data_IF_944751776572
#
_entry.id   IF_944751776572
#
_cell.length_a   1.000
_cell.length_b   1.000
_cell.length_c   1.000
_cell.angle_alpha   90.00
_cell.angle_beta   90.00
_cell.angle_gamma   90.00
#
_symmetry.space_group_name_H-M   'P 1'
#
loop_
_entity.id
_entity.type
_entity.pdbx_description
1 polymer ?
#
# COMPACT_ATOMS: atom_id res chain seq x y z
N UNK A 1 28.67 -12.16 13.54
CA UNK A 1 28.46 -11.01 14.01
C UNK A 1 29.74 -10.42 13.88
N UNK A 2 29.83 -9.52 13.29
CA UNK A 2 31.33 -8.29 13.31
C UNK A 2 30.51 -7.53 14.45
N UNK A 3 31.95 -6.95 14.97
CA UNK A 3 31.64 -5.98 16.28
C UNK A 3 31.01 -5.38 16.06
N UNK A 4 30.90 -4.38 14.33
CA UNK A 4 29.94 -3.54 13.77
C UNK A 4 28.37 -3.91 14.47
N UNK A 5 28.23 -5.27 13.73
CA UNK A 5 26.62 -5.48 14.12
C UNK A 5 26.27 -6.09 15.54
N UNK A 6 26.92 -5.93 16.25
CA UNK A 6 26.87 -6.13 17.66
C UNK A 6 26.49 -4.67 18.40
N UNK A 7 27.18 -3.64 18.17
CA UNK A 7 27.46 -2.27 18.42
C UNK A 7 25.67 -1.91 17.89
N UNK A 8 25.82 -1.97 16.62
CA UNK A 8 24.12 -1.28 15.95
C UNK A 8 23.15 -2.45 16.47
N UNK A 9 22.99 -3.73 16.85
CA UNK A 9 21.88 -4.16 17.88
C UNK A 9 21.79 -3.72 19.15
N UNK A 10 23.01 -2.95 20.08
CA UNK A 10 22.88 -3.20 20.92
C UNK A 10 21.91 -1.60 21.44
N UNK A 11 21.87 -0.59 20.09
CA UNK A 11 21.41 0.63 19.76
C UNK A 11 20.13 0.30 19.27
N UNK A 12 19.53 -0.53 18.50
CA UNK A 12 18.88 -0.32 17.62
C UNK A 12 17.24 -0.33 18.55
N UNK A 13 16.42 -0.24 18.26
CA UNK A 13 14.74 -0.27 18.88
C UNK A 13 14.66 -1.52 19.00
N UNK A 14 14.13 -2.34 20.87
CA UNK A 14 14.09 -3.68 20.83
C UNK A 14 12.37 -3.84 20.39
N UNK A 15 11.94 -5.12 20.29
CA UNK A 15 10.99 -5.59 20.55
C UNK A 15 10.51 -5.59 22.07
N UNK A 16 9.41 -6.74 22.59
CA UNK A 16 9.26 -7.14 23.70
C UNK A 16 9.82 -8.22 24.19
N UNK A 17 10.42 -8.67 23.48
CA UNK A 17 11.17 -9.81 23.92
C UNK A 17 12.60 -9.85 24.22
N UNK A 18 12.94 -8.64 23.90
CA UNK A 18 14.36 -7.66 23.74
C UNK A 18 15.34 -7.50 22.64
N UNK A 19 14.87 -8.77 21.59
CA UNK A 19 15.17 -8.54 20.42
C UNK A 19 15.66 -7.57 19.44
N UNK A 20 16.54 -7.30 18.95
CA UNK A 20 16.68 -5.74 18.01
C UNK A 20 16.24 -5.96 16.93
N UNK A 21 15.45 -4.96 16.24
CA UNK A 21 15.20 -4.57 15.36
C UNK A 21 16.14 -4.05 14.34
N UNK A 22 17.43 -4.85 14.23
CA UNK A 22 18.66 -4.70 13.42
C UNK A 22 18.96 -5.78 13.06
N UNK A 23 19.43 -6.47 11.73
CA UNK A 23 20.28 -7.56 11.39
C UNK A 23 20.69 -7.48 10.06
N UNK A 24 21.66 -8.31 10.11
CA UNK A 24 21.96 -8.45 8.52
C UNK A 24 21.06 -8.93 7.38
N UNK A 25 20.75 -8.41 6.63
CA UNK A 25 19.68 -8.76 5.38
C UNK A 25 20.32 -9.76 4.65
N UNK A 26 21.56 -9.38 3.99
CA UNK A 26 22.45 -9.64 2.72
C UNK A 26 23.77 -9.46 2.25
N UNK A 27 24.13 -10.09 1.13
CA UNK A 27 25.38 -9.70 0.40
C UNK A 27 25.27 -8.08 -0.16
N UNK A 28 26.10 -7.40 -0.74
CA UNK A 28 26.58 -6.33 -1.45
C UNK A 28 25.47 -5.21 -1.12
N UNK A 29 24.34 -4.86 -1.98
CA UNK A 29 23.27 -3.62 -1.70
C UNK A 29 21.85 -4.41 -1.01
N UNK A 30 21.58 -5.58 -0.83
CA UNK A 30 20.70 -6.25 -0.29
C UNK A 30 19.82 -5.26 1.05
N UNK A 31 20.64 -4.94 2.17
CA UNK A 31 20.45 -4.04 3.23
C UNK A 31 19.21 -2.06 2.17
N UNK A 32 20.10 -1.90 1.28
CA UNK A 32 19.85 -0.64 0.65
C UNK A 32 18.58 -0.95 -0.24
N UNK A 33 18.63 -2.18 -1.01
CA UNK A 33 17.44 -2.72 -2.20
C UNK A 33 16.55 -2.88 -0.70
N UNK A 34 16.32 -3.67 0.44
CA UNK A 34 15.25 -3.58 1.28
C UNK A 34 15.21 -2.78 1.68
N UNK A 35 15.87 -1.62 2.51
CA UNK A 35 15.20 0.00 2.87
C UNK A 35 14.54 0.34 1.63
N UNK A 36 15.17 0.54 0.55
CA UNK A 36 14.36 1.36 -0.66
C UNK A 36 12.98 0.83 -1.21
N UNK A 37 12.76 -0.69 -0.98
CA UNK A 37 11.03 -1.66 -0.66
C UNK A 37 10.68 -0.67 0.05
N UNK A 38 10.73 -0.81 1.73
CA UNK A 38 10.32 -0.32 2.82
C UNK A 38 10.02 0.93 2.79
N UNK A 39 10.71 1.94 1.73
CA UNK A 39 9.66 3.30 1.55
C UNK A 39 8.97 3.07 0.54
N UNK A 40 9.17 2.41 -0.48
CA UNK A 40 8.18 2.22 -1.48
C UNK A 40 6.06 1.74 -0.50
N UNK A 41 6.85 0.68 0.15
CA UNK A 41 5.56 0.67 0.98
C UNK A 41 4.90 1.31 1.86
N UNK A 42 5.98 2.42 2.39
CA UNK A 42 5.73 3.65 3.28
C UNK A 42 4.82 4.47 2.19
N UNK A 43 5.13 4.89 1.36
CA UNK A 43 4.31 5.44 0.35
C UNK A 43 3.02 5.22 -0.17
N UNK A 44 3.04 3.72 -0.20
CA UNK A 44 1.35 2.76 -0.38
C UNK A 44 0.32 3.26 0.58
N UNK A 45 0.99 2.76 1.83
CA UNK A 45 0.12 3.14 2.96
C UNK A 45 -0.25 4.10 3.23
N UNK A 46 0.71 5.62 3.12
CA UNK A 46 0.23 6.92 3.08
C UNK A 46 -0.16 6.83 2.71
N UNK A 47 -0.87 6.85 0.98
CA UNK A 47 -1.90 7.69 -0.40
C UNK A 47 -2.73 6.78 -0.02
N UNK A 48 -3.06 5.77 0.72
CA UNK A 48 -4.18 4.57 1.24
C UNK A 48 -4.94 5.06 2.09
N UNK A 49 -3.88 5.63 3.16
CA UNK A 49 -4.79 6.68 4.61
C UNK A 49 -5.05 8.01 4.15
N UNK A 50 -4.46 8.29 3.13
CA UNK A 50 -5.17 9.98 2.13
C UNK A 50 -6.50 9.51 1.84
N UNK A 51 -6.46 8.67 0.86
CA UNK A 51 -7.37 8.27 -0.10
C UNK A 51 -8.93 8.03 1.07
N UNK A 52 -8.37 7.27 2.14
CA UNK A 52 -9.27 6.95 2.67
C UNK A 52 -9.73 8.05 3.30
N UNK A 53 -8.88 8.84 4.61
CA UNK A 53 -9.68 10.17 4.80
C UNK A 53 -10.22 10.98 3.80
N UNK A 54 -9.99 10.96 2.50
CA UNK A 54 -10.55 11.54 1.75
C UNK A 54 -12.25 11.27 1.36
N UNK A 55 -12.15 9.65 0.79
CA UNK A 55 -13.64 9.63 1.19
C UNK A 55 -14.38 9.57 2.38
N UNK A 56 -14.19 9.29 3.67
CA UNK A 56 -14.49 9.90 4.38
C UNK A 56 -14.73 10.96 4.70
N UNK A 57 -14.02 12.15 4.69
CA UNK A 57 -14.37 13.75 4.56
C UNK A 57 -15.55 13.51 3.75
N UNK A 58 -15.29 13.29 2.56
CA UNK A 58 -16.61 13.86 1.46
C UNK A 58 -18.19 13.29 1.48
N UNK A 59 -18.10 12.10 2.30
CA UNK A 59 -19.00 11.50 1.94
C UNK A 59 -19.80 10.94 3.62
N UNK A 60 -19.15 11.34 4.71
CA UNK A 60 -20.00 12.02 6.23
C UNK A 60 -20.05 13.06 6.28
N UNK A 61 -19.02 14.21 5.94
CA UNK A 61 -19.07 15.37 6.45
C UNK A 61 -18.90 15.43 7.56
N UNK A 62 -18.11 14.58 8.10
CA UNK A 62 -17.49 14.93 9.91
C UNK A 62 -16.29 16.10 9.72
N UNK A 63 -15.94 16.63 10.55
CA UNK A 63 -14.78 17.55 11.28
C UNK A 63 -13.57 16.40 11.32
N UNK A 64 -12.86 17.52 11.09
CA UNK A 64 -11.45 16.62 11.62
C UNK A 64 -11.53 16.18 13.14
N UNK A 65 -12.03 16.47 14.14
CA UNK A 65 -11.91 15.82 15.30
C UNK A 65 -12.59 14.22 15.10
N UNK A 66 -13.94 14.43 14.10
CA UNK A 66 -14.76 13.27 14.34
C UNK A 66 -13.85 12.49 13.39
N UNK A 67 -12.92 12.66 12.20
CA UNK A 67 -12.40 11.59 11.82
C UNK A 67 -11.08 11.23 12.52
N UNK A 68 -10.58 12.20 13.45
CA UNK A 68 -9.51 11.56 14.08
C UNK A 68 -10.01 10.04 14.79
N UNK A 69 -10.83 10.55 15.46
CA UNK A 69 -11.56 9.63 16.23
C UNK A 69 -11.89 8.41 15.83
N UNK A 70 -12.53 8.36 14.55
CA UNK A 70 -12.45 7.45 13.35
C UNK A 70 -10.99 6.58 13.36
N UNK A 71 -9.92 7.75 12.81
CA UNK A 71 -8.47 6.87 12.76
C UNK A 71 -8.24 6.32 14.03
N UNK A 72 -8.18 6.79 15.12
CA UNK A 72 -7.94 6.47 16.68
C UNK A 72 -8.49 4.71 17.08
N UNK A 73 -9.98 5.08 16.74
CA UNK A 73 -10.43 3.72 16.79
C UNK A 73 -9.99 2.59 16.14
N UNK A 74 -9.61 2.58 14.72
CA UNK A 74 -9.10 2.02 14.04
C UNK A 74 -7.39 1.39 14.41
N UNK A 75 -6.99 2.18 15.08
CA UNK A 75 -5.49 1.65 15.35
C UNK A 75 -5.53 1.22 16.67
N UNK A 76 -6.58 0.91 17.31
CA UNK A 76 -6.52 -0.11 18.50
C UNK A 76 -6.94 -1.79 18.51
N UNK A 77 -6.96 -1.80 16.58
CA UNK A 77 -6.78 -2.80 15.73
C UNK A 77 -6.48 -3.50 15.37
N UNK A 78 -6.70 -4.19 14.15
CA UNK A 78 -5.99 -4.86 13.31
C UNK A 78 -4.96 -3.65 12.19
N UNK A 79 -5.49 -2.41 11.83
CA UNK A 79 -4.78 -1.22 11.56
C UNK A 79 -3.97 -0.25 12.30
N UNK A 80 -3.67 -1.18 13.90
CA UNK A 80 -2.72 -0.60 14.75
C UNK A 80 -1.53 -0.16 13.94
N UNK A 81 -1.20 0.99 13.56
CA UNK A 81 0.48 1.18 13.06
C UNK A 81 0.57 2.45 13.21
N UNK A 82 2.18 2.88 13.14
CA UNK A 82 2.77 4.42 13.61
C UNK A 82 1.96 5.24 12.48
N UNK A 83 1.78 5.05 11.28
CA UNK A 83 0.80 6.03 10.34
C UNK A 83 -0.59 6.48 10.89
N UNK A 84 -0.90 4.93 11.07
CA UNK A 84 -2.31 5.16 11.22
C UNK A 84 -2.62 6.02 12.62
N UNK A 85 -1.90 6.15 14.25
CA UNK A 85 -1.32 6.85 15.08
C UNK A 85 -1.29 8.47 14.78
N UNK A 86 -0.48 8.41 14.04
CA UNK A 86 -0.09 9.70 13.93
C UNK A 86 -0.98 10.56 12.62
N UNK A 87 -1.80 9.87 11.75
CA UNK A 87 -2.92 10.23 11.47
C UNK A 87 -4.34 11.02 12.28
N UNK A 88 -4.77 10.47 13.36
CA UNK A 88 -5.28 10.49 14.59
C UNK A 88 -4.78 11.76 14.99
N UNK A 89 -3.64 11.72 15.56
CA UNK A 89 -2.85 12.99 16.25
C UNK A 89 -2.98 14.14 15.13
N UNK A 90 -2.53 14.64 13.77
CA UNK A 90 -2.85 15.56 13.07
C UNK A 90 -3.97 15.67 12.64
N UNK A 91 -4.97 14.75 12.34
CA UNK A 91 -6.76 15.21 12.56
C UNK A 91 -7.16 16.29 13.75
N UNK A 92 -6.98 15.73 15.04
CA UNK A 92 -6.42 16.68 15.95
C UNK A 92 -6.21 17.67 16.07
N UNK A 93 -5.00 17.77 15.60
CA UNK A 93 -4.56 19.06 15.68
C UNK A 93 -5.02 19.93 15.96
N UNK A 94 -5.34 21.11 16.61
CA UNK A 94 -5.33 22.59 16.35
C UNK A 94 -4.69 23.72 17.25
N UNK A 95 -4.60 24.66 15.66
CA UNK A 95 -3.23 26.09 16.31
C UNK A 95 -4.43 26.36 17.60
N UNK A 96 -3.30 28.08 18.06
CA UNK A 96 -3.65 28.71 18.83
C UNK A 96 -5.04 29.52 18.60
N UNK A 97 -5.26 29.60 17.47
CA UNK A 97 -7.01 29.88 17.06
C UNK A 97 -8.62 29.38 17.14
N UNK A 98 -8.25 28.47 17.58
CA UNK A 98 -9.10 26.61 17.37
C UNK A 98 -8.51 26.49 15.99
N UNK A 99 -8.36 26.73 14.56
CA UNK A 99 -8.42 26.06 13.34
C UNK A 99 -7.45 24.40 13.67
N UNK A 100 -8.01 24.09 12.48
CA UNK A 100 -7.39 22.82 12.35
C UNK A 100 -5.99 23.06 11.67
N UNK A 101 -4.48 22.90 11.64
CA UNK A 101 -3.79 23.38 11.10
C UNK A 101 -3.84 22.27 9.65
N UNK A 102 -4.57 21.03 9.80
CA UNK A 102 -4.39 20.18 8.73
C UNK A 102 -5.26 21.04 7.09
N UNK A 103 -6.45 21.77 7.64
CA UNK A 103 -7.04 22.36 6.72
C UNK A 103 -6.11 24.06 5.90
N UNK A 104 -5.21 24.04 6.71
CA UNK A 104 -4.07 25.37 6.52
C UNK A 104 -3.17 24.66 5.08
N UNK A 105 -2.69 23.56 5.35
CA UNK A 105 -1.65 22.51 4.67
C UNK A 105 -1.85 22.53 3.18
N UNK A 106 -0.92 23.35 2.49
CA UNK A 106 -0.98 23.01 1.10
C UNK A 106 -1.20 21.40 0.89
N UNK A 107 -2.17 21.39 -0.38
CA UNK A 107 -2.20 19.33 -0.65
C UNK A 107 -0.89 19.46 -2.03
N UNK A 108 0.34 19.22 -1.66
CA UNK A 108 1.57 18.64 -2.51
C UNK A 108 1.99 18.26 -1.51
N UNK A 109 2.31 16.71 -2.46
CA UNK A 109 3.02 16.17 -1.75
C UNK A 109 4.61 15.90 -1.80
N UNK A 110 5.33 16.05 -1.22
CA UNK A 110 6.78 16.28 -1.58
C UNK A 110 6.99 14.65 -1.39
N UNK A 111 8.69 14.51 -2.36
CA UNK A 111 9.02 13.25 -1.78
C UNK A 111 10.72 13.26 -2.16
N UNK A 112 11.39 12.22 -1.75
CA UNK A 112 13.34 12.25 -1.64
C UNK A 112 13.45 11.46 -2.71
N UNK A 113 13.10 10.64 -3.50
CA UNK A 113 12.78 9.80 -4.20
C UNK A 113 13.18 8.09 -4.08
N UNK A 114 12.98 7.81 -2.87
CA UNK A 114 13.17 6.62 -2.69
C UNK A 114 11.63 5.75 -2.99
N UNK A 115 10.33 6.17 -3.00
CA UNK A 115 9.45 5.38 -3.73
C UNK A 115 9.47 5.65 -5.36
N UNK A 116 9.99 6.37 -6.03
CA UNK A 116 10.55 6.70 -7.40
C UNK A 116 11.49 5.38 -7.67
N UNK A 117 12.40 4.95 -6.75
CA UNK A 117 13.28 4.31 -6.94
C UNK A 117 13.01 2.43 -6.86
N UNK A 118 11.93 2.69 -5.95
CA UNK A 118 11.22 1.21 -6.24
C UNK A 118 10.44 1.01 -7.05
N UNK A 119 9.63 1.90 -7.65
CA UNK A 119 8.77 1.62 -9.23
C UNK A 119 10.24 1.75 -10.06
N UNK A 120 11.08 1.99 -10.51
CA UNK A 120 11.83 1.58 -11.62
C UNK A 120 12.82 0.27 -11.10
N UNK A 121 12.80 -0.26 -10.24
CA UNK A 121 13.20 -0.98 -9.67
C UNK A 121 12.47 -2.72 -9.71
N UNK A 122 11.20 -2.17 -9.56
CA UNK A 122 9.96 -2.96 -10.08
C UNK A 122 9.70 -3.23 -11.72
N UNK A 123 10.04 -2.24 -12.37
CA UNK A 123 10.28 -2.09 -13.92
C UNK A 123 11.55 -3.05 -14.40
N UNK A 124 12.67 -2.97 -14.08
CA UNK A 124 13.82 -3.84 -14.23
C UNK A 124 13.71 -5.56 -13.48
N UNK A 125 12.95 -5.18 -12.61
CA UNK A 125 12.71 -6.80 -12.20
C UNK A 125 11.06 -7.43 -12.60
N UNK A 126 10.61 -6.62 -13.46
CA UNK A 126 9.13 -7.11 -14.00
C UNK A 126 8.58 -7.54 -13.10
N UNK A 127 8.29 -6.83 -12.11
CA UNK A 127 7.44 -7.44 -10.84
C UNK A 127 5.95 -6.16 -11.03
N UNK A 128 4.98 -6.66 -10.77
CA UNK A 128 4.09 -5.74 -11.02
C UNK A 128 3.43 -4.71 -9.27
N UNK A 129 4.42 -3.98 -9.47
CA UNK A 129 4.41 -2.65 -8.29
C UNK A 129 3.64 -1.96 -8.21
N UNK A 130 2.42 -2.02 -8.84
CA UNK A 130 1.12 -1.56 -9.29
C UNK A 130 0.69 -0.19 -8.13
N UNK A 131 0.49 -0.73 -6.94
CA UNK A 131 -0.35 0.40 -5.98
C UNK A 131 1.05 1.01 -5.36
N UNK A 132 2.56 0.68 -5.14
CA UNK A 132 3.25 1.83 -4.96
C UNK A 132 3.44 2.56 -6.44
N UNK A 133 3.43 2.56 -7.27
CA UNK A 133 3.84 3.09 -8.46
C UNK A 133 2.03 4.32 -8.29
N UNK A 134 1.07 3.87 -8.54
CA UNK A 134 0.01 4.99 -7.76
C UNK A 134 0.69 5.87 -7.57
N UNK A 135 1.26 5.18 -5.85
CA UNK A 135 1.56 6.94 -4.82
C UNK A 135 2.27 7.79 -5.25
N UNK A 136 3.26 7.17 -5.85
CA UNK A 136 4.37 8.01 -6.34
C UNK A 136 3.79 9.00 -7.06
N UNK A 137 2.70 8.58 -8.44
CA UNK A 137 2.16 9.42 -9.64
C UNK A 137 1.57 10.02 -8.94
N UNK A 138 0.59 9.68 -7.74
CA UNK A 138 -0.46 11.03 -6.82
C UNK A 138 0.58 11.76 -6.22
N UNK A 139 1.69 11.56 -5.79
CA UNK A 139 2.04 12.97 -5.39
C UNK A 139 2.76 13.54 -6.44
N UNK A 140 2.86 13.18 -7.90
CA UNK A 140 2.80 13.75 -8.93
C UNK A 140 2.19 14.73 -9.46
N UNK A 141 0.94 13.77 -9.40
CA UNK A 141 -0.40 14.69 -9.46
C UNK A 141 -1.06 15.76 -8.13
N UNK A 142 -0.31 15.51 -7.46
CA UNK A 142 -0.60 16.57 -6.35
C UNK A 142 0.25 18.06 -6.78
N UNK A 143 1.23 17.86 -7.52
CA UNK A 143 2.28 18.98 -7.72
C UNK A 143 1.85 20.07 -9.09
N UNK A 144 0.70 19.30 -9.30
CA UNK A 144 -0.10 20.18 -10.59
C UNK A 144 -1.18 20.89 -10.61
N UNK A 145 -0.87 22.39 -9.86
CA UNK A 145 -1.83 23.05 -8.90
C UNK A 145 -2.54 23.97 -9.92
N UNK A 146 -2.51 24.45 -10.27
CA UNK A 146 -2.77 25.15 -11.61
C UNK A 146 -3.60 23.97 -12.41
N UNK A 147 -2.72 23.14 -13.03
CA UNK A 147 -3.75 22.26 -13.94
C UNK A 147 -4.76 21.92 -13.48
N UNK A 148 -4.76 21.09 -12.19
CA UNK A 148 -5.94 20.80 -11.13
C UNK A 148 -7.14 21.55 -10.45
N UNK A 149 -6.81 23.08 -10.54
CA UNK A 149 -7.45 24.27 -10.28
C UNK A 149 -8.45 24.23 -11.93
N UNK A 150 -7.93 24.56 -12.78
CA UNK A 150 -8.05 24.52 -14.20
C UNK A 150 -9.21 23.66 -14.69
N UNK A 151 -8.89 21.99 -14.39
CA UNK A 151 -9.55 21.34 -14.46
C UNK A 151 -10.89 20.92 -13.77
N UNK A 152 -10.87 21.57 -12.64
CA UNK A 152 -11.70 21.69 -11.62
C UNK A 152 -12.96 22.57 -12.21
N UNK A 153 -12.44 23.50 -12.61
CA UNK A 153 -13.50 24.55 -13.17
C UNK A 153 -14.26 24.07 -14.35
N UNK A 154 -13.49 23.08 -15.26
CA UNK A 154 -13.90 23.23 -16.76
C UNK A 154 -14.92 21.59 -16.77
N UNK A 155 -14.09 20.56 -15.82
CA UNK A 155 -14.35 19.31 -15.28
C UNK A 155 -15.31 19.32 -13.73
N UNK A 156 -16.36 20.01 -13.73
CA UNK A 156 -16.82 20.70 -12.07
C UNK A 156 -17.40 18.77 -11.76
N UNK A 157 -16.90 18.43 -10.26
CA UNK A 157 -17.25 16.81 -10.28
C UNK A 157 -18.18 16.84 -9.75
N UNK A 158 -19.15 16.10 -10.32
CA UNK A 158 -20.56 15.36 -9.88
C UNK A 158 -21.19 13.95 -10.00
N UNK A 159 -22.26 14.06 -9.27
CA UNK A 159 -22.55 11.95 -9.25
C UNK A 159 -22.80 11.82 -10.48
N UNK A 160 -22.44 10.78 -10.90
CA UNK A 160 -22.36 9.99 -12.33
C UNK A 160 -24.00 9.45 -11.71
N UNK A 161 -25.06 10.31 -12.63
CA UNK A 161 -26.45 9.83 -12.12
C UNK A 161 -27.27 9.27 -11.05
N UNK A 162 -28.85 8.80 -11.43
CA UNK A 162 -29.18 8.57 -10.63
C UNK A 162 -28.90 7.62 -9.60
N UNK A 163 -27.90 6.97 -9.86
CA UNK A 163 -27.43 5.51 -8.89
C UNK A 163 -27.25 5.42 -7.25
N UNK A 164 -27.75 4.77 -6.47
CA UNK A 164 -28.04 4.72 -5.39
C UNK A 164 -26.78 4.46 -4.61
N UNK A 165 -25.63 5.47 -3.90
CA UNK A 165 -24.55 4.79 -3.24
C UNK A 165 -24.28 3.75 -2.78
N UNK A 166 -23.01 3.38 -3.11
CA UNK A 166 -22.78 1.40 -2.92
C UNK A 166 -22.87 0.85 -1.42
N UNK A 167 -22.23 2.27 -0.70
CA UNK A 167 -21.86 2.53 0.73
C UNK A 167 -22.77 3.26 1.40
N UNK A 168 -24.01 2.94 2.13
CA UNK A 168 -24.50 3.69 3.06
C UNK A 168 -23.24 3.89 4.40
N UNK A 169 -22.47 5.13 4.67
CA UNK A 169 -21.95 5.47 5.56
C UNK A 169 -22.76 5.77 6.87
N UNK A 170 -23.42 4.75 7.50
CA UNK A 170 -23.75 4.46 8.66
C UNK A 170 -21.79 4.21 9.37
N UNK A 171 -22.29 3.67 10.79
CA UNK A 171 -21.09 2.28 11.78
C UNK A 171 -20.48 1.40 10.36
N UNK A 172 -21.46 0.94 10.11
CA UNK A 172 -21.50 -0.40 9.13
C UNK A 172 -20.67 -0.09 7.70
N UNK A 173 -20.72 1.23 7.50
CA UNK A 173 -20.07 1.68 6.14
C UNK A 173 -18.69 2.38 6.74
N UNK A 174 -18.27 3.00 7.47
CA UNK A 174 -17.10 3.68 8.17
C UNK A 174 -16.13 2.17 8.69
N UNK A 175 -16.55 0.71 8.94
CA UNK A 175 -16.52 0.17 8.85
C UNK A 175 -15.75 -0.94 7.45
N UNK A 176 -16.67 -0.78 6.78
CA UNK A 176 -16.53 -1.25 5.48
C UNK A 176 -15.13 -0.37 4.99
N UNK A 177 -14.82 0.61 5.02
CA UNK A 177 -13.96 1.46 4.98
C UNK A 177 -12.56 1.29 5.23
N UNK A 178 -12.66 0.73 6.63
CA UNK A 178 -11.75 0.06 7.58
C UNK A 178 -11.02 -1.02 6.78
N UNK A 179 -12.30 -2.22 6.38
CA UNK A 179 -11.67 -3.55 5.83
C UNK A 179 -11.54 -3.60 4.82
N UNK A 180 -11.48 -2.23 3.87
CA UNK A 180 -11.22 -2.01 2.17
C UNK A 180 -9.22 -1.13 2.33
N UNK A 181 -9.55 -1.01 3.48
CA UNK A 181 -7.79 0.00 3.86
C UNK A 181 -7.15 -1.15 4.03
N UNK A 182 -7.84 -2.31 5.55
CA UNK A 182 -6.45 -3.35 5.48
C UNK A 182 -6.42 -4.32 4.72
N UNK A 183 -7.04 -4.49 3.68
CA UNK A 183 -7.29 -5.18 2.20
C UNK A 183 -6.29 -4.71 1.46
N UNK A 184 -6.36 -3.22 0.89
CA UNK A 184 -5.74 -3.11 0.47
C UNK A 184 -3.99 -2.54 0.60
N UNK A 185 -3.58 -2.60 1.99
CA UNK A 185 -2.46 -2.23 2.94
C UNK A 185 -1.54 -3.89 2.60
N UNK A 186 -2.28 -4.88 2.70
CA UNK A 186 -2.24 -6.50 2.57
C UNK A 186 -1.32 -6.25 1.09
N UNK A 187 -2.45 -6.30 0.13
CA UNK A 187 -1.95 -5.92 -0.70
C UNK A 187 -0.39 -5.29 -1.11
N UNK A 188 -0.41 -3.99 -0.91
CA UNK A 188 0.86 -3.16 -0.48
C UNK A 188 1.86 -3.88 -0.26
N UNK A 189 2.39 -4.53 1.09
CA UNK A 189 2.91 -5.50 1.58
C UNK A 189 2.76 -6.29 0.58
N UNK A 190 2.67 -7.59 0.27
CA UNK A 190 2.37 -8.59 -0.78
C UNK A 190 3.07 -7.99 -2.09
N UNK A 191 3.11 -6.97 -2.69
CA UNK A 191 3.91 -6.64 -3.85
C UNK A 191 5.38 -6.21 -3.57
N UNK A 192 5.93 -5.24 -2.31
CA UNK A 192 6.90 -4.77 -1.92
C UNK A 192 7.97 -6.45 -1.46
N UNK A 193 7.32 -7.07 -0.91
CA UNK A 193 7.85 -8.82 -0.59
C UNK A 193 8.10 -9.40 -1.95
N UNK A 194 7.41 -9.44 -2.77
CA UNK A 194 7.39 -10.05 -4.29
C UNK A 194 8.27 -9.24 -5.00
N UNK A 195 8.66 -8.05 -4.98
CA UNK A 195 9.68 -7.33 -5.10
C UNK A 195 10.92 -7.95 -4.93
N UNK A 196 11.10 -7.80 -3.46
CA UNK A 196 12.26 -8.10 -2.81
C UNK A 196 12.46 -9.72 -3.30
N UNK A 197 11.94 -10.32 -3.25
CA UNK A 197 12.06 -11.99 -4.10
C UNK A 197 12.55 -12.41 -5.56
N UNK A 198 12.13 -11.45 -5.70
CA UNK A 198 12.64 -11.32 -7.78
C UNK A 198 13.90 -10.24 -8.20
N UNK A 199 14.19 -9.45 -6.82
CA UNK A 199 15.14 -9.26 -6.59
C UNK A 199 16.89 -10.29 -6.11
N UNK A 200 16.08 -10.79 -4.90
CA UNK A 200 17.22 -11.95 -4.65
C UNK A 200 17.06 -12.94 -5.34
N UNK A 201 16.94 -13.57 -5.80
CA UNK A 201 16.16 -14.48 -7.00
C UNK A 201 17.51 -14.15 -8.12
N UNK A 202 17.27 -13.01 -8.18
CA UNK A 202 18.18 -12.44 -9.72
C UNK A 202 20.08 -12.21 -9.00
N UNK A 203 20.17 -11.63 -8.17
CA UNK A 203 21.04 -11.30 -7.27
C UNK A 203 21.87 -12.30 -6.45
N UNK A 204 21.40 -13.61 -6.25
CA UNK A 204 21.74 -14.93 -4.94
C UNK A 204 21.99 -13.90 -3.81
N UNK A 205 21.02 -13.14 -3.33
CA UNK A 205 20.89 -12.76 -2.01
C UNK A 205 20.39 -13.63 -0.90
N UNK A 206 19.63 -14.85 -1.33
CA UNK A 206 19.06 -15.38 -0.57
C UNK A 206 18.21 -14.89 0.49
N UNK A 207 17.89 -13.68 0.19
CA UNK A 207 17.24 -13.02 1.74
C UNK A 207 15.99 -13.86 2.42
N UNK A 208 16.33 -13.65 3.74
CA UNK A 208 15.46 -13.79 4.55
C UNK A 208 13.97 -13.15 5.23
N UNK A 209 13.00 -13.04 4.54
CA UNK A 209 11.71 -11.83 4.57
C UNK A 209 11.17 -12.20 5.73
N UNK A 210 11.34 -13.28 6.45
CA UNK A 210 10.72 -13.35 8.22
C UNK A 210 11.42 -12.17 8.66
N UNK A 211 13.16 -12.32 8.70
CA UNK A 211 13.78 -11.62 9.56
C UNK A 211 13.98 -10.47 9.20
N UNK A 212 13.59 -9.72 7.48
CA UNK A 212 13.71 -8.17 7.63
C UNK A 212 11.65 -7.95 7.77
N UNK A 213 11.06 -8.52 7.63
CA UNK A 213 9.56 -8.45 8.40
C UNK A 213 9.65 -8.00 9.90
N UNK A 214 10.59 -9.07 10.66
CA UNK A 214 11.12 -8.84 12.11
C UNK A 214 11.64 -7.42 12.57
N UNK A 215 12.51 -7.12 11.37
CA UNK A 215 13.29 -5.67 11.84
C UNK A 215 12.93 -4.54 11.65
N UNK A 216 11.38 -4.49 10.87
CA UNK A 216 10.83 -3.55 10.72
C UNK A 216 9.59 -3.26 11.49
N UNK A 217 9.50 -4.15 12.46
CA UNK A 217 8.41 -4.18 13.86
C UNK A 217 8.44 -2.97 14.75
N UNK A 218 9.65 -2.23 14.94
CA UNK A 218 9.98 -1.25 15.60
C UNK A 218 11.02 -0.40 15.58
N UNK A 219 10.80 1.08 15.24
CA UNK A 219 11.89 1.97 14.63
C UNK A 219 11.89 2.78 13.56
N UNK A 220 10.53 2.42 12.94
CA UNK A 220 10.59 3.47 11.67
C UNK A 220 8.87 3.00 11.45
N UNK A 221 8.95 3.63 10.50
CA UNK A 221 7.61 4.25 10.15
C UNK A 221 6.46 3.86 9.53
N UNK A 222 6.73 2.48 8.95
CA UNK A 222 5.75 0.93 8.69
C UNK A 222 5.39 0.41 9.72
N UNK A 223 6.01 0.95 10.97
CA UNK A 223 6.08 -0.23 12.35
C UNK A 223 4.02 -0.82 12.40
N UNK A 224 3.83 -1.90 12.38
CA UNK A 224 2.33 -2.28 12.53
C UNK A 224 2.25 -3.93 12.81
N UNK A 225 1.31 -3.93 13.42
CA UNK A 225 0.79 -5.67 13.53
C UNK A 225 0.98 -6.46 12.42
N UNK A 226 0.75 -6.16 11.22
CA UNK A 226 0.86 -6.73 10.06
C UNK A 226 2.30 -7.29 10.10
N UNK A 227 3.25 -6.72 10.14
CA UNK A 227 4.45 -7.08 9.92
C UNK A 227 5.31 -8.62 11.49
N UNK A 228 4.42 -9.01 12.46
CA UNK A 228 4.35 -9.94 13.13
C UNK A 228 3.72 -11.25 12.29
N UNK A 229 2.60 -11.06 11.68
CA UNK A 229 2.23 -11.75 10.99
C UNK A 229 2.57 -12.36 9.67
N UNK A 230 3.29 -11.58 8.93
CA UNK A 230 4.34 -11.61 7.81
C UNK A 230 5.46 -12.21 8.55
N UNK A 231 5.97 -12.04 9.29
CA UNK A 231 7.09 -12.55 10.24
C UNK A 231 6.89 -13.98 10.46
N UNK A 232 5.84 -14.33 10.64
CA UNK A 232 5.11 -15.57 11.02
C UNK A 232 5.23 -16.61 9.83
N UNK A 233 4.79 -15.84 9.28
CA UNK A 233 4.23 -16.34 7.50
C UNK A 233 5.33 -16.95 6.92
N UNK A 234 6.36 -16.04 6.65
CA UNK A 234 7.56 -16.49 5.91
C UNK A 234 8.57 -17.29 7.14
N UNK A 235 8.45 -17.32 8.26
CA UNK A 235 9.08 -18.32 9.42
C UNK A 235 8.66 -19.63 8.90
N UNK A 236 7.23 -19.68 9.07
CA UNK A 236 6.65 -20.92 8.65
C UNK A 236 6.84 -21.81 7.05
N UNK A 237 7.02 -20.63 6.34
CA UNK A 237 7.21 -21.17 4.51
C UNK A 237 7.60 -19.98 4.44
N UNK A 238 9.47 -20.34 4.23
CA UNK A 238 10.64 -19.41 3.58
C UNK A 238 10.26 -19.31 2.04
N UNK A 239 9.54 -20.39 1.38
CA UNK A 239 9.23 -19.99 -0.29
C UNK A 239 8.16 -19.87 -0.63
N UNK A 240 7.65 -19.14 0.61
CA UNK A 240 6.14 -18.59 -0.10
C UNK A 240 6.64 -17.56 -0.89
N UNK A 241 5.60 -17.57 -2.28
CA UNK A 241 6.16 -17.00 -3.46
C UNK A 241 5.15 -15.42 -3.09
N UNK A 242 3.94 -15.29 -2.68
CA UNK A 242 3.06 -14.45 -2.53
C UNK A 242 2.71 -14.25 -0.77
N UNK A 243 2.78 -13.38 -0.42
CA UNK A 243 2.21 -13.50 1.04
C UNK A 243 0.52 -13.46 0.96
N UNK A 244 -0.26 -12.86 0.37
CA UNK A 244 -2.07 -13.69 -0.24
C UNK A 244 -2.00 -14.70 -0.03
N UNK A 245 -0.55 -15.80 -0.44
CA UNK A 245 -1.21 -17.23 -0.30
C UNK A 245 -0.57 -18.03 1.08
N UNK A 246 -0.43 -17.33 2.30
CA UNK A 246 -0.42 -17.50 3.65
C UNK A 246 -2.01 -17.65 3.68
N UNK A 247 -2.50 -18.63 4.59
CA UNK A 247 -3.30 -19.15 5.05
C UNK A 247 -3.94 -17.83 5.64
N UNK A 248 -3.75 -17.07 7.05
CA UNK A 248 -4.06 -16.23 7.65
C UNK A 248 -4.48 -15.06 6.85
N UNK A 249 -3.58 -14.68 5.84
CA UNK A 249 -3.60 -13.98 4.96
C UNK A 249 -4.73 -13.82 3.61
N UNK A 250 -4.88 -15.30 3.36
CA UNK A 250 -6.35 -15.51 2.56
C UNK A 250 -7.27 -15.52 3.34
N UNK A 251 -7.65 -15.34 3.97
CA UNK A 251 -8.59 -15.65 5.22
C UNK A 251 -9.07 -14.02 5.46
N UNK A 252 -8.20 -13.55 5.64
CA UNK A 252 -8.35 -11.62 5.90
C UNK A 252 -9.21 -11.59 4.33
N UNK A 253 -8.31 -11.52 4.03
CA UNK A 253 -8.45 -11.12 1.96
C UNK A 253 -9.60 -11.42 1.41
N UNK A 254 -10.25 -12.28 1.74
CA UNK A 254 -11.56 -13.34 1.50
C UNK A 254 -12.88 -12.15 2.45
N UNK A 255 -12.72 -12.05 3.34
CA UNK A 255 -13.29 -11.14 4.49
C UNK A 255 -13.45 -9.95 3.95
N UNK A 256 -12.02 -9.18 3.41
CA UNK A 256 -11.93 -7.82 3.30
C UNK A 256 -12.47 -7.36 1.96
N UNK A 257 -12.47 -8.60 0.94
CA UNK A 257 -12.93 -8.30 -0.91
C UNK A 257 -13.62 -7.80 -0.74
N UNK A 258 -14.97 -8.04 -0.59
CA UNK A 258 -16.28 -6.97 -0.24
C UNK A 258 -16.06 -5.65 -0.20
N UNK A 259 -15.57 -5.08 1.02
CA UNK A 259 -15.11 -3.95 1.55
C UNK A 259 -14.40 -3.16 0.67
N UNK A 260 -13.52 -3.75 0.15
CA UNK A 260 -12.60 -3.09 -1.34
C UNK A 260 -13.25 -2.93 -2.32
N UNK A 261 -14.11 -3.70 -2.86
CA UNK A 261 -14.53 -3.66 -3.88
C UNK A 261 -15.86 -2.60 -3.67
N UNK A 262 -16.70 -2.71 -2.95
CA UNK A 262 -17.75 -1.27 -2.42
C UNK A 262 -16.73 -0.03 -2.20
N UNK A 263 -15.75 0.06 -1.39
CA UNK A 263 -14.81 1.29 -1.43
C UNK A 263 -14.84 1.65 -3.09
N UNK A 264 -14.18 0.96 -3.61
CA UNK A 264 -13.97 1.37 -5.23
C UNK A 264 -14.74 1.57 -6.01
N UNK A 265 -16.28 1.13 -5.90
CA UNK A 265 -17.81 1.48 -6.92
C UNK A 265 -17.99 2.52 -6.69
N UNK A 266 -17.98 3.35 -4.56
CA UNK A 266 -18.14 4.13 -4.22
C UNK A 266 -17.50 5.24 -4.89
N UNK A 267 -16.25 5.23 -4.66
CA UNK A 267 -15.31 6.34 -5.34
C UNK A 267 -15.40 6.54 -6.39
N UNK A 268 -15.40 5.65 -7.43
CA UNK A 268 -15.72 6.01 -8.93
C UNK A 268 -17.03 6.67 -9.26
N UNK A 269 -17.95 6.10 -8.48
CA UNK A 269 -19.85 6.93 -8.13
C UNK A 269 -19.75 8.37 -7.96
N UNK A 270 -18.85 8.48 -6.93
CA UNK A 270 -18.71 10.40 -6.26
C UNK A 270 -17.93 11.07 -6.91
N UNK A 271 -16.80 10.22 -8.12
CA UNK A 271 -15.92 11.10 -8.58
C UNK A 271 -14.82 11.51 -7.54
N UNK A 272 -14.29 10.44 -6.82
CA UNK A 272 -13.39 10.51 -5.80
C UNK A 272 -12.08 9.30 -6.14
N UNK A 273 -10.97 10.46 -6.36
CA UNK A 273 -9.56 10.12 -6.94
C UNK A 273 -9.65 9.10 -5.81
N UNK A 274 -9.24 7.30 -5.84
CA UNK A 274 -8.60 6.79 -5.08
C UNK A 274 -7.42 5.79 -5.81
N UNK A 275 -6.40 6.33 -6.61
CA UNK A 275 -5.89 5.13 -7.06
C UNK A 275 -5.00 4.16 -6.88
N UNK A 276 -4.96 4.21 -5.45
CA UNK A 276 -3.65 3.08 -4.65
C UNK A 276 -5.27 1.74 -4.47
N UNK A 277 -6.57 2.37 -3.94
CA UNK A 277 -7.07 1.26 -3.81
C UNK A 277 -7.97 0.57 -5.04
N UNK A 278 -7.60 1.56 -6.48
CA UNK A 278 -8.21 1.35 -7.56
C UNK A 278 -7.03 -0.04 -8.06
N UNK A 279 -6.14 0.58 -8.19
CA UNK A 279 -4.99 -0.64 -8.23
C UNK A 279 -4.82 -1.71 -7.37
N UNK A 280 -4.92 -1.36 -5.81
CA UNK A 280 -5.07 -3.06 -5.39
C UNK A 280 -6.23 -3.96 -5.70
N UNK A 281 -7.24 -3.15 -6.17
CA UNK A 281 -8.37 -4.28 -6.70
C UNK A 281 -7.88 -4.67 -7.98
N UNK A 282 -7.40 -4.10 -8.70
CA UNK A 282 -7.13 -4.77 -10.29
C UNK A 282 -5.64 -5.42 -10.28
N UNK A 283 -4.97 -5.15 -9.39
CA UNK A 283 -3.90 -6.49 -8.93
C UNK A 283 -4.06 -7.50 -8.31
N UNK A 284 -5.17 -7.43 -7.44
CA UNK A 284 -5.72 -8.68 -6.64
C UNK A 284 -6.69 -9.79 -8.09
N UNK A 285 -7.27 -8.76 -8.89
CA UNK A 285 -8.40 -9.66 -9.61
C UNK A 285 -7.62 -10.25 -10.56
N UNK A 286 -6.72 -9.13 -10.88
CA UNK A 286 -5.66 -10.38 -12.12
C UNK A 286 -4.70 -11.15 -11.48
N UNK A 287 -4.49 -11.19 -10.31
CA UNK A 287 -3.54 -12.21 -9.99
C UNK A 287 -4.48 -13.63 -9.55
N UNK A 288 -5.77 -13.12 -9.17
CA UNK A 288 -6.52 -15.17 -9.10
C UNK A 288 -7.35 -14.94 -10.78
N UNK A 289 -6.70 -14.28 -11.54
CA UNK A 289 -7.78 -14.50 -13.16
C UNK A 289 -6.42 -15.49 -13.85
N UNK A 290 -6.77 -16.71 -13.94
CA UNK A 290 -6.11 -18.03 -14.18
C UNK A 290 -6.19 -17.60 -16.53
N UNK A 291 -7.04 -17.19 -16.43
CA UNK A 291 -7.16 -16.37 -18.33
C UNK A 291 -6.83 -15.18 -18.22
N UNK A 292 -6.09 -14.79 -18.43
CA UNK A 292 -5.87 -13.17 -18.95
C UNK A 292 -5.97 -13.01 -20.09
N UNK A 293 -6.22 -11.08 -20.67
CA UNK A 293 -6.68 -11.08 -22.17
C UNK A 293 -5.31 -10.85 -22.70
N UNK A 294 -4.32 -11.20 -22.17
CA UNK A 294 -2.13 -11.45 -23.08
C UNK A 294 -2.76 -11.99 -23.95
N UNK A 295 -3.32 -12.83 -24.04
CA UNK A 295 -3.21 -13.57 -25.18
C UNK A 295 -3.36 -12.80 -26.69
N UNK A 296 -4.94 -11.66 -26.34
CA UNK A 296 -4.99 -11.14 -27.58
C UNK A 296 -3.27 -10.14 -28.03
N UNK A 297 -2.60 -9.64 -26.58
CA UNK A 297 -1.77 -8.51 -26.68
C UNK A 297 -0.81 -9.51 -27.63
N UNK A 298 -0.83 -11.11 -27.25
CA UNK A 298 0.64 -11.67 -28.04
C UNK A 298 0.23 -11.69 -29.71
N UNK A 299 -1.14 -11.91 -29.72
CA UNK A 299 -1.52 -12.45 -31.04
C UNK A 299 -1.36 -10.85 -32.16
N UNK A 300 -1.49 -9.91 -31.08
CA UNK A 300 -1.40 -8.44 -31.91
C UNK A 300 0.05 -8.33 -32.51
N UNK A 301 0.87 -8.39 -31.87
CA UNK A 301 2.20 -8.66 -31.57
C UNK A 301 2.75 -9.40 -32.69
N UNK A 302 1.99 -10.32 -32.97
CA UNK A 302 2.38 -11.66 -34.12
C UNK A 302 2.12 -11.10 -35.17
N UNK A 303 0.81 -10.55 -35.50
CA UNK A 303 0.20 -10.10 -36.37
C UNK A 303 0.66 -8.99 -37.23
N UNK A 304 1.54 -8.25 -36.34
CA UNK A 304 1.99 -7.02 -36.96
C UNK A 304 3.64 -6.87 -37.02
N UNK A 305 3.93 -8.00 -36.09
CA UNK A 305 5.61 -7.62 -36.29
C UNK A 305 5.65 -9.29 -36.56
N UNK A 306 5.27 -10.40 -36.21
CA UNK A 306 5.91 -11.48 -36.66
C UNK A 306 6.64 -12.15 -35.20
N UNK A 307 6.49 -12.10 -34.33
CA UNK A 307 6.76 -11.82 -32.68
C UNK A 307 6.61 -13.44 -31.82
N UNK A 308 5.49 -14.07 -32.71
CA UNK A 308 5.59 -15.59 -32.45
C UNK A 308 4.44 -15.93 -31.25
N UNK A 309 4.18 -16.63 -30.52
CA UNK A 309 3.39 -17.40 -29.62
C UNK A 309 3.37 -18.50 -29.25
N UNK A 310 3.05 -19.10 -27.78
CA UNK A 310 2.85 -20.34 -27.54
C UNK A 310 1.40 -20.90 -27.79
N UNK A 311 1.27 -22.11 -28.09
CA UNK A 311 -0.09 -22.43 -27.95
C UNK A 311 -0.15 -23.39 -27.29
N UNK A 312 -1.44 -23.29 -26.27
CA UNK A 312 -1.99 -23.94 -25.21
C UNK A 312 -2.45 -25.89 -25.78
N UNK A 313 -2.81 -25.74 -26.89
CA UNK A 313 -3.02 -27.26 -27.95
C UNK A 313 -2.18 -27.75 -28.68
N UNK A 314 -0.92 -27.48 -28.86
CA UNK A 314 0.50 -27.62 -29.00
C UNK A 314 1.78 -28.19 -28.06
N UNK A 315 2.03 -29.80 -28.14
CA UNK A 315 3.66 -29.83 -27.51
C UNK A 315 4.37 -29.48 -27.67
#
# INVERSE_FOLDING_TARGET
PTRRSSDLQSIAAKLEDGSPCCEWIGPGGAGHYGKMVHNGIEYGDMELIAEAYSMLKKRTGLDNDGLGDIFELWNRGELNSFLIEITSHILHYKEENGDYLLDHILDVAGQKGTGKWSVMAALDEGDPLTLVSEAVFARFMSSLVNERERASVQYPSGKVGDMEACITLNTSGIEAVRDALYAAKLISYAQGFSLMRRASERNGWNLDYGTIAKIWRKGCIIRSVFLERITQAFTKSPGLQNLLFDAFFHERMENALPALRGMVVDCVFNGIAAPCFFSALSYFDGLRNFTSAANLIQAQRDYFGAHTYERTDSE
#
